data_IF_487927049522
#
_entry.id   IF_487927049522
#
_cell.length_a   1.000
_cell.length_b   1.000
_cell.length_c   1.000
_cell.angle_alpha   90.00
_cell.angle_beta   90.00
_cell.angle_gamma   90.00
#
_symmetry.space_group_name_H-M   'P 1'
#
loop_
_entity.id
_entity.type
_entity.pdbx_description
1 polymer ?
#
# COMPACT_ATOMS: atom_id res chain seq x y z
N UNK A 1 -18.11 -14.64 6.26
CA UNK A 1 -16.92 -15.28 5.24
C UNK A 1 -17.25 -14.96 4.24
N UNK A 2 -16.31 -14.35 3.19
CA UNK A 2 -16.41 -13.85 1.76
C UNK A 2 -15.12 -14.62 0.78
N UNK A 3 -15.65 -14.19 -0.66
CA UNK A 3 -14.70 -14.95 -1.63
C UNK A 3 -14.61 -13.60 -1.81
N UNK A 4 -12.71 -13.65 -1.41
CA UNK A 4 -11.56 -12.25 -1.92
C UNK A 4 -10.53 -12.64 -2.90
N UNK A 5 -10.88 -11.90 -3.89
CA UNK A 5 -9.22 -11.65 -4.92
C UNK A 5 -8.69 -11.13 -4.57
N UNK A 6 -7.66 -10.80 -4.66
CA UNK A 6 -6.21 -10.94 -4.76
C UNK A 6 -5.34 -10.36 -5.75
N UNK A 7 -5.30 -9.58 -6.41
CA UNK A 7 -4.40 -8.65 -7.60
C UNK A 7 -3.49 -8.60 -7.40
N UNK A 8 -2.31 -9.04 -7.52
CA UNK A 8 -1.03 -8.64 -7.29
C UNK A 8 -0.49 -9.65 -5.89
N UNK A 9 -1.49 -11.04 -5.84
CA UNK A 9 -1.86 -11.78 -4.61
C UNK A 9 -0.59 -12.51 -4.24
N UNK A 10 0.18 -12.92 -5.33
CA UNK A 10 1.98 -13.33 -5.06
C UNK A 10 2.83 -12.55 -4.66
N UNK A 11 2.75 -10.94 -4.56
CA UNK A 11 3.62 -10.18 -4.54
C UNK A 11 4.06 -10.03 -2.88
N UNK A 12 5.03 -9.35 -2.68
CA UNK A 12 5.32 -8.58 -1.03
C UNK A 12 4.00 -8.45 -0.37
N UNK A 13 3.05 -7.55 -0.74
CA UNK A 13 1.75 -7.30 0.32
C UNK A 13 0.71 -8.15 0.18
N UNK A 14 0.64 -8.38 -1.22
CA UNK A 14 -0.40 -9.64 -1.33
C UNK A 14 -0.16 -11.17 -0.66
N UNK A 15 0.84 -11.40 -0.55
CA UNK A 15 1.03 -12.32 0.36
C UNK A 15 0.43 -12.40 2.24
N UNK A 16 0.59 -11.55 2.76
CA UNK A 16 0.37 -10.67 3.62
C UNK A 16 -0.98 -10.64 4.10
N UNK A 17 -1.67 -9.95 3.15
CA UNK A 17 -3.00 -9.82 3.02
C UNK A 17 -3.87 -11.15 2.80
N UNK A 18 -3.03 -11.58 1.74
CA UNK A 18 -4.11 -13.27 1.60
C UNK A 18 -3.90 -14.48 3.20
N UNK A 19 -2.79 -14.11 3.57
CA UNK A 19 -2.79 -14.77 5.38
C UNK A 19 -3.66 -14.85 6.01
N UNK A 20 -3.70 -13.10 6.14
CA UNK A 20 -4.65 -12.38 7.01
C UNK A 20 -6.04 -12.60 6.70
N UNK A 21 -6.67 -12.87 5.31
CA UNK A 21 -7.75 -13.22 4.99
C UNK A 21 -7.82 -14.45 5.38
N UNK A 22 -7.11 -15.62 4.55
CA UNK A 22 -7.47 -16.92 5.16
C UNK A 22 -7.37 -17.05 7.27
N UNK A 23 -6.34 -16.69 7.53
CA UNK A 23 -6.73 -15.92 9.00
C UNK A 23 -8.33 -15.88 9.81
N UNK A 24 -8.66 -14.85 8.88
CA UNK A 24 -9.83 -14.46 9.30
C UNK A 24 -11.08 -15.27 8.91
N UNK A 25 -10.56 -16.25 8.03
CA UNK A 25 -11.84 -16.92 7.39
C UNK A 25 -12.75 -16.62 6.31
N UNK A 26 -11.74 -16.36 5.65
CA UNK A 26 -12.32 -15.68 4.04
C UNK A 26 -11.70 -17.26 3.11
N UNK A 27 -12.35 -17.13 1.87
CA UNK A 27 -11.95 -17.42 0.92
C UNK A 27 -11.02 -16.93 -0.08
N UNK A 28 -10.00 -16.84 -0.33
CA UNK A 28 -9.13 -16.39 -1.02
C UNK A 28 -9.01 -16.69 -2.61
N UNK A 29 -8.94 -15.60 -3.71
CA UNK A 29 -8.39 -16.21 -5.28
C UNK A 29 -7.38 -15.25 -5.23
N UNK A 30 -5.88 -15.90 -5.66
CA UNK A 30 -4.97 -15.20 -5.97
C UNK A 30 -4.69 -15.05 -7.44
N UNK A 31 -4.29 -13.49 -7.88
CA UNK A 31 -4.46 -13.84 -9.40
C UNK A 31 -2.58 -13.02 -9.58
N UNK A 32 -2.15 -13.33 -10.30
CA UNK A 32 -0.92 -12.28 -10.59
C UNK A 32 -0.04 -12.81 -12.03
N UNK A 33 1.15 -12.45 -11.91
CA UNK A 33 1.46 -12.78 -13.51
C UNK A 33 2.26 -14.23 -13.13
N UNK A 34 2.08 -15.09 -14.62
CA UNK A 34 2.84 -16.72 -14.54
C UNK A 34 4.03 -16.83 -13.71
N UNK A 35 5.14 -15.70 -14.08
CA UNK A 35 6.21 -15.65 -13.56
C UNK A 35 6.81 -15.05 -12.34
N UNK A 36 5.29 -15.15 -11.41
CA UNK A 36 5.60 -14.66 -9.79
C UNK A 36 5.46 -15.76 -9.20
N UNK A 37 6.11 -15.44 -7.96
CA UNK A 37 6.26 -17.01 -7.15
C UNK A 37 5.02 -17.48 -6.22
N UNK A 38 4.60 -18.43 -6.02
CA UNK A 38 3.56 -19.21 -6.16
C UNK A 38 3.50 -20.09 -4.74
N UNK A 39 5.24 -19.64 -4.60
CA UNK A 39 6.01 -21.07 -3.11
C UNK A 39 4.86 -20.80 -1.81
N UNK A 40 4.32 -21.75 -1.44
CA UNK A 40 3.78 -21.11 0.19
C UNK A 40 2.63 -20.84 0.17
N UNK A 41 1.80 -21.30 -0.88
CA UNK A 41 0.28 -20.98 -0.74
C UNK A 41 -0.44 -22.32 -0.53
N UNK A 42 -1.63 -22.06 0.12
CA UNK A 42 -1.99 -23.33 0.75
C UNK A 42 -2.88 -23.50 -0.36
N UNK A 43 -2.89 -24.37 -1.29
CA UNK A 43 -3.97 -24.57 -1.61
C UNK A 43 -5.23 -25.07 -1.55
N UNK A 44 -5.52 -26.00 -0.55
CA UNK A 44 -6.65 -26.05 0.33
C UNK A 44 -7.61 -24.80 0.65
N UNK A 45 -6.39 -23.80 0.56
CA UNK A 45 -7.77 -22.60 1.31
C UNK A 45 -7.52 -21.31 0.40
N UNK A 46 -6.78 -21.69 -0.66
CA UNK A 46 -6.70 -20.31 -1.80
C UNK A 46 -6.78 -21.15 -3.58
N UNK A 47 -7.22 -20.53 -4.22
CA UNK A 47 -7.37 -20.80 -5.91
C UNK A 47 -6.15 -20.01 -6.27
N UNK A 48 -5.73 -20.41 -7.18
CA UNK A 48 -4.11 -19.73 -7.80
C UNK A 48 -4.84 -19.48 -9.59
N UNK A 49 -4.92 -18.35 -10.48
CA UNK A 49 -5.52 -17.57 -11.31
C UNK A 49 -3.29 -16.87 -11.54
N UNK A 50 -3.12 -17.23 -12.90
CA UNK A 50 -1.88 -16.85 -13.13
C UNK A 50 -2.64 -16.49 -14.77
N UNK A 51 -2.16 -14.94 -14.87
CA UNK A 51 -2.54 -14.40 -15.72
C UNK A 51 -2.17 -12.54 -15.65
N UNK A 52 -2.34 -11.93 -17.05
CA UNK A 52 -2.50 -10.44 -17.19
C UNK A 52 -3.44 -9.76 -16.63
N UNK A 53 -3.55 -8.24 -15.98
CA UNK A 53 -4.51 -7.58 -16.05
C UNK A 53 -4.78 -7.14 -17.99
N UNK A 54 -4.04 -6.88 -18.52
CA UNK A 54 -4.39 -6.66 -19.81
C UNK A 54 -4.88 -7.77 -20.79
N UNK A 55 -5.69 -8.77 -20.42
CA UNK A 55 -6.00 -9.33 -21.16
C UNK A 55 -7.07 -10.22 -20.33
N UNK A 56 -7.85 -11.18 -21.01
CA UNK A 56 -9.18 -12.20 -20.72
C UNK A 56 -8.99 -13.16 -19.37
N UNK A 57 -7.59 -12.84 -19.17
CA UNK A 57 -7.06 -14.18 -18.10
C UNK A 57 -8.15 -13.86 -16.81
N UNK A 58 -8.28 -12.74 -16.70
CA UNK A 58 -8.47 -12.02 -15.35
C UNK A 58 -10.48 -12.34 -14.89
N UNK A 59 -10.49 -12.66 -16.42
CA UNK A 59 -12.78 -13.16 -15.87
C UNK A 59 -12.94 -14.13 -14.85
N UNK A 60 -12.17 -15.26 -15.26
CA UNK A 60 -12.32 -16.53 -14.38
C UNK A 60 -12.25 -16.28 -12.76
N UNK A 61 -11.32 -15.41 -12.33
CA UNK A 61 -10.49 -15.19 -11.09
C UNK A 61 -11.87 -14.02 -10.64
N UNK A 62 -12.57 -13.70 -11.25
CA UNK A 62 -13.69 -12.43 -11.21
C UNK A 62 -15.29 -13.54 -10.70
N UNK A 63 -15.15 -14.55 -10.93
CA UNK A 63 -16.29 -15.69 -11.01
C UNK A 63 -16.72 -15.81 -9.19
N UNK A 64 -17.65 -15.55 -8.49
CA UNK A 64 -18.39 -15.99 -7.76
C UNK A 64 -17.76 -15.00 -6.74
N UNK A 65 -16.56 -13.97 -6.62
CA UNK A 65 -16.46 -13.16 -5.87
C UNK A 65 -17.34 -11.86 -5.58
N UNK A 66 -17.51 -11.87 -3.51
CA UNK A 66 -18.00 -10.65 -3.35
C UNK A 66 -16.57 -9.53 -3.68
N UNK A 67 -15.60 -9.22 -3.21
CA UNK A 67 -14.85 -8.52 -2.85
C UNK A 67 -13.43 -8.04 -3.83
N UNK A 68 -12.62 -7.54 -4.52
CA UNK A 68 -11.83 -7.53 -4.97
C UNK A 68 -10.59 -6.50 -4.21
N UNK A 69 -9.40 -7.01 -4.02
CA UNK A 69 -8.80 -6.47 -3.54
C UNK A 69 -7.34 -6.12 -4.69
N UNK A 70 -7.64 -4.88 -5.00
CA UNK A 70 -6.43 -4.73 -6.31
C UNK A 70 -5.08 -4.13 -5.92
N UNK A 71 -3.96 -4.89 -5.67
CA UNK A 71 -2.73 -4.38 -5.54
C UNK A 71 -1.49 -4.51 -6.86
N UNK A 72 -2.10 -5.30 -7.31
CA UNK A 72 -1.01 -5.18 -8.55
C UNK A 72 -0.64 -4.07 -9.20
N UNK A 73 0.66 -3.61 -9.20
CA UNK A 73 0.81 -2.70 -9.39
C UNK A 73 2.66 -2.45 -9.70
N UNK A 74 3.14 -2.20 -11.02
CA UNK A 74 4.19 -0.94 -11.03
C UNK A 74 4.55 -0.19 -10.55
N UNK A 75 6.00 -0.27 -9.27
CA UNK A 75 6.33 0.43 -8.32
C UNK A 75 7.75 1.50 -8.39
N UNK A 76 7.84 2.42 -8.51
CA UNK A 76 9.47 2.65 -7.92
C UNK A 76 10.53 1.79 -7.26
N UNK A 77 11.73 1.45 -8.20
CA UNK A 77 12.49 2.34 -8.98
C UNK A 77 11.67 2.04 -10.56
N UNK A 78 12.07 0.39 -10.84
CA UNK A 78 10.81 0.10 -12.53
C UNK A 78 9.61 1.10 -12.65
N UNK A 79 8.63 1.67 -12.27
CA UNK A 79 7.82 2.74 -12.41
C UNK A 79 8.53 3.93 -12.86
N UNK A 80 9.94 4.17 -12.59
CA UNK A 80 10.08 5.62 -13.15
C UNK A 80 10.92 4.99 -14.34
N UNK A 81 11.34 3.81 -14.71
CA UNK A 81 12.23 3.40 -15.63
C UNK A 81 11.65 3.10 -16.88
N UNK A 82 10.48 2.31 -16.86
CA UNK A 82 9.63 1.79 -18.12
C UNK A 82 8.19 2.53 -17.78
N UNK A 83 7.73 3.54 -17.96
CA UNK A 83 7.14 4.67 -17.67
C UNK A 83 5.68 4.35 -18.64
N UNK A 84 6.19 3.27 -20.18
CA UNK A 84 4.93 2.50 -20.62
C UNK A 84 4.12 1.12 -20.03
N UNK A 85 5.03 0.31 -19.48
CA UNK A 85 4.73 -0.76 -18.63
C UNK A 85 4.50 -0.26 -17.55
N UNK A 86 4.44 0.77 -16.74
CA UNK A 86 4.01 1.14 -16.10
C UNK A 86 2.62 1.90 -15.61
N UNK A 87 2.14 2.73 -17.19
CA UNK A 87 0.90 3.00 -17.24
C UNK A 87 -0.30 1.67 -18.15
N UNK A 88 0.34 0.91 -18.55
CA UNK A 88 -0.33 -0.09 -19.25
C UNK A 88 -0.30 -1.23 -18.05
N UNK A 89 0.27 -1.63 -16.83
CA UNK A 89 -0.08 -2.23 -15.45
C UNK A 89 -0.71 -1.30 -14.68
N UNK A 90 -0.65 -0.25 -14.47
CA UNK A 90 -1.27 0.58 -13.14
C UNK A 90 -2.44 1.24 -13.94
N UNK A 91 -2.85 2.10 -15.03
CA UNK A 91 -3.65 2.50 -15.56
C UNK A 91 -4.49 1.41 -16.18
N UNK A 92 -4.34 1.34 -17.39
CA UNK A 92 -4.96 -0.03 -18.00
C UNK A 92 -5.36 -1.36 -17.63
N UNK A 93 -4.41 -1.94 -16.52
CA UNK A 93 -5.12 -3.00 -15.79
C UNK A 93 -6.12 -2.61 -14.86
N UNK A 94 -5.53 -1.49 -14.44
CA UNK A 94 -6.73 -1.41 -13.63
C UNK A 94 -8.45 -1.06 -14.85
N UNK A 95 -8.21 -0.49 -15.68
CA UNK A 95 -9.55 -0.32 -16.68
C UNK A 95 -9.79 -1.22 -16.94
N UNK A 96 -9.13 -2.54 -17.28
CA UNK A 96 -9.85 -3.85 -17.19
C UNK A 96 -10.37 -4.48 -16.63
N UNK A 97 -9.52 -4.20 -15.39
CA UNK A 97 -10.46 -4.91 -14.29
C UNK A 97 -11.69 -4.15 -13.85
N UNK A 98 -12.10 -3.11 -13.62
CA UNK A 98 -13.03 -2.71 -13.50
C UNK A 98 -14.42 -2.97 -15.02
N UNK A 99 -13.84 -3.08 -16.07
CA UNK A 99 -14.37 -3.44 -16.95
C UNK A 99 -15.09 -4.97 -16.83
N UNK A 100 -14.41 -5.68 -17.03
CA UNK A 100 -14.59 -7.16 -16.21
C UNK A 100 -15.91 -7.27 -14.97
N UNK A 101 -15.55 -6.51 -14.16
CA UNK A 101 -15.94 -6.41 -12.88
C UNK A 101 -17.63 -5.71 -13.40
N UNK A 102 -17.62 -4.64 -13.96
CA UNK A 102 -18.89 -4.28 -14.87
C UNK A 102 -19.77 -5.34 -14.91
N UNK A 103 -19.18 -6.12 -16.25
CA UNK A 103 -19.55 -6.86 -17.20
C UNK A 103 -19.95 -8.36 -16.04
N UNK A 104 -19.42 -9.11 -15.32
CA UNK A 104 -19.30 -9.95 -14.99
C UNK A 104 -20.80 -10.26 -13.49
N UNK A 105 -20.20 -9.33 -12.18
CA UNK A 105 -20.73 -9.22 -11.48
C UNK A 105 -20.33 -7.60 -10.97
N UNK A 106 -21.47 -6.06 -11.59
CA UNK A 106 -21.26 -5.30 -10.85
C UNK A 106 -21.26 -4.94 -9.37
N UNK A 107 -21.72 -5.99 -7.82
CA UNK A 107 -22.17 -5.67 -7.36
C UNK A 107 -20.76 -6.29 -6.08
N UNK A 108 -19.80 -6.67 -6.69
CA UNK A 108 -18.39 -6.68 -6.30
C UNK A 108 -18.02 -4.92 -5.64
N UNK A 109 -17.38 -5.50 -4.26
CA UNK A 109 -16.65 -4.48 -3.85
C UNK A 109 -15.02 -4.41 -4.44
N UNK A 110 -14.35 -3.43 -4.89
CA UNK A 110 -13.10 -3.04 -4.89
C UNK A 110 -12.72 -2.16 -3.98
N UNK A 111 -11.39 -2.80 -3.30
CA UNK A 111 -10.52 -2.07 -2.36
C UNK A 111 -9.26 -2.07 -3.32
N UNK A 112 -9.05 -0.23 -3.18
CA UNK A 112 -8.17 0.05 -4.48
C UNK A 112 -7.05 0.51 -3.56
N UNK A 113 -5.92 0.33 -3.55
CA UNK A 113 -4.57 0.40 -2.84
C UNK A 113 -3.91 2.16 -3.96
N UNK A 114 -4.48 2.69 -3.54
CA UNK A 114 -3.63 4.30 -3.82
C UNK A 114 -2.76 4.68 -2.48
N UNK A 115 -1.98 6.11 -2.83
CA UNK A 115 -1.02 6.32 -2.59
C UNK A 115 -0.80 7.92 -1.88
N UNK A 116 0.02 8.38 -0.73
CA UNK A 116 -0.43 9.74 -0.50
C UNK A 116 0.54 10.28 -1.40
N UNK A 117 1.76 10.08 -2.20
CA UNK A 117 2.26 10.38 -3.48
C UNK A 117 1.48 11.25 -4.40
N UNK A 118 -0.04 10.79 -4.67
CA UNK A 118 -0.74 11.67 -5.70
C UNK A 118 -0.74 13.19 -5.03
N UNK A 119 -0.27 13.23 -3.43
CA UNK A 119 -0.52 14.51 -3.22
C UNK A 119 0.61 15.37 -3.67
N UNK A 120 1.73 15.27 -4.21
CA UNK A 120 3.00 15.54 -4.60
C UNK A 120 4.23 16.05 -2.90
N UNK A 121 5.05 16.69 -3.96
CA UNK A 121 6.07 17.62 -3.23
C UNK A 121 5.28 18.58 -2.56
N UNK A 122 6.05 19.73 -1.65
CA UNK A 122 6.33 21.00 -1.62
C UNK A 122 4.97 21.23 -1.06
N UNK A 123 4.49 20.35 0.21
CA UNK A 123 3.31 20.53 0.71
C UNK A 123 3.29 21.52 1.56
N UNK A 124 2.40 22.54 1.81
CA UNK A 124 2.22 23.15 3.00
C UNK A 124 1.81 22.77 4.27
N UNK A 125 3.52 23.24 5.35
CA UNK A 125 3.36 22.23 6.74
C UNK A 125 2.21 22.35 7.48
N UNK A 126 1.29 21.98 6.65
CA UNK A 126 0.01 21.42 7.31
C UNK A 126 -0.38 20.13 7.22
N UNK A 127 -1.10 19.56 8.26
CA UNK A 127 -1.42 17.91 7.93
C UNK A 127 -2.37 17.86 6.89
N UNK A 128 -2.03 16.94 6.28
CA UNK A 128 -2.87 16.54 4.63
C UNK A 128 -4.14 16.17 5.00
N UNK A 129 -5.15 16.73 4.03
CA UNK A 129 -6.79 16.02 4.51
C UNK A 129 -7.00 15.25 3.12
N UNK A 130 -8.17 14.93 2.56
CA UNK A 130 -8.45 14.60 1.82
C UNK A 130 -9.16 15.03 0.53
N UNK A 131 -9.25 16.60 0.85
CA UNK A 131 -9.85 17.14 0.29
C UNK A 131 -8.83 18.39 -0.03
N UNK A 132 -7.59 18.44 0.27
CA UNK A 132 -6.61 18.84 -0.17
C UNK A 132 -5.87 18.09 -1.79
N UNK A 133 -5.83 18.71 -2.76
CA UNK A 133 -5.71 18.86 -3.95
C UNK A 133 -5.08 17.97 -4.16
N UNK A 134 -4.93 16.88 -5.31
CA UNK A 134 -4.11 15.92 -5.88
C UNK A 134 -3.06 16.92 -6.74
N UNK A 135 -1.80 16.66 -6.45
CA UNK A 135 -0.84 17.35 -7.93
C UNK A 135 0.74 16.27 -7.78
N UNK A 136 -0.02 14.60 -8.08
CA UNK A 136 0.75 13.94 -8.80
C UNK A 136 1.82 14.54 -9.37
N UNK A 137 3.11 14.51 -9.13
CA UNK A 137 4.40 15.22 -9.63
C UNK A 137 5.72 14.36 -10.10
N UNK A 138 5.51 12.84 -9.99
CA UNK A 138 6.10 12.16 -10.65
C UNK A 138 5.29 10.95 -11.54
N UNK A 139 5.79 9.93 -12.56
CA UNK A 139 4.88 9.04 -13.03
C UNK A 139 4.56 8.27 -12.51
N UNK A 140 4.95 7.44 -11.71
CA UNK A 140 3.96 6.34 -10.72
C UNK A 140 3.10 7.18 -9.69
N UNK A 141 3.37 8.69 -8.71
CA UNK A 141 1.86 8.93 -8.55
C UNK A 141 0.74 9.49 -9.42
N UNK A 142 1.20 9.80 -10.58
CA UNK A 142 0.21 10.13 -11.63
C UNK A 142 -0.45 9.03 -12.18
N UNK A 143 0.16 7.31 -12.56
CA UNK A 143 -0.49 6.67 -12.25
C UNK A 143 -1.78 6.03 -11.18
N UNK A 144 -1.18 6.13 -10.09
CA UNK A 144 -2.07 6.14 -9.06
C UNK A 144 -2.85 6.98 -8.88
N UNK A 145 -2.87 8.23 -9.14
CA UNK A 145 -4.12 8.89 -9.08
C UNK A 145 -4.67 8.72 -10.81
N UNK A 146 -4.59 8.82 -11.73
CA UNK A 146 -5.02 8.03 -13.04
C UNK A 146 -6.42 6.82 -12.34
N UNK A 147 -5.75 6.20 -11.74
CA UNK A 147 -6.50 4.92 -11.50
C UNK A 147 -7.41 5.11 -10.49
N UNK A 148 -6.73 5.76 -9.72
CA UNK A 148 -8.03 6.18 -8.54
C UNK A 148 -9.26 6.73 -9.07
N UNK A 149 -8.99 7.93 -10.13
CA UNK A 149 -10.22 8.28 -10.77
C UNK A 149 -11.03 7.37 -11.71
N UNK A 150 -10.48 6.75 -12.08
CA UNK A 150 -11.42 5.31 -12.55
C UNK A 150 -11.67 4.76 -11.80
N UNK A 151 -11.55 4.27 -10.74
CA UNK A 151 -12.02 3.49 -9.84
C UNK A 151 -13.11 4.68 -9.19
N UNK A 152 -12.92 5.61 -8.92
CA UNK A 152 -14.18 6.60 -8.18
C UNK A 152 -15.36 7.29 -9.05
N UNK A 153 -14.89 7.15 -10.04
CA UNK A 153 -16.23 7.37 -11.64
C UNK A 153 -16.76 6.16 -11.96
N UNK A 154 -16.32 4.67 -11.37
CA UNK A 154 -16.75 3.46 -11.88
C UNK A 154 -18.44 3.18 -11.16
N UNK A 155 -19.65 2.44 -11.25
CA UNK A 155 -20.74 2.38 -11.37
C UNK A 155 -20.12 1.30 -9.81
N UNK A 156 -18.98 0.88 -9.63
CA UNK A 156 -18.93 -0.12 -8.82
C UNK A 156 -18.39 0.38 -6.91
N UNK A 157 -19.27 -0.69 -6.33
CA UNK A 157 -18.97 -0.16 -5.20
C UNK A 157 -17.16 -0.62 -4.67
N UNK A 158 -16.94 1.15 -3.69
CA UNK A 158 -15.25 0.63 -3.88
C UNK A 158 -15.06 1.41 -2.43
N UNK A 159 -13.43 1.16 -2.03
CA UNK A 159 -12.84 2.04 -1.25
C UNK A 159 -11.51 2.35 -2.08
N UNK A 160 -11.26 3.32 -1.50
CA UNK A 160 -9.91 3.97 -1.75
C UNK A 160 -8.99 4.30 -0.59
N UNK A 161 -7.79 3.47 -0.85
CA UNK A 161 -7.06 3.51 0.52
C UNK A 161 -5.61 4.91 -0.24
N UNK A 162 -5.41 5.62 0.14
CA UNK A 162 -4.09 6.27 -0.29
C UNK A 162 -3.12 6.04 1.33
N UNK A 163 -2.37 4.97 0.74
CA UNK A 163 -1.45 4.55 1.40
C UNK A 163 -0.19 5.59 1.95
N UNK A 164 0.39 5.53 3.06
CA UNK A 164 1.82 6.23 3.53
C UNK A 164 3.04 5.55 3.10
N UNK A 165 4.40 6.15 3.50
CA UNK A 165 5.06 5.69 3.24
C UNK A 165 5.18 4.28 4.48
N UNK A 166 5.97 2.95 3.91
CA UNK A 166 5.39 1.68 4.50
C UNK A 166 6.65 1.28 5.10
N UNK A 167 6.72 1.64 6.34
CA UNK A 167 7.91 0.82 6.99
C UNK A 167 7.89 -0.63 7.28
N UNK A 168 8.77 -1.46 7.05
CA UNK A 168 9.10 -2.65 7.02
C UNK A 168 9.47 -3.31 8.60
N UNK A 169 9.33 -4.03 9.46
CA UNK A 169 9.91 -3.99 10.93
C UNK A 169 11.08 -5.30 10.79
N UNK A 170 12.02 -5.34 9.61
CA UNK A 170 13.19 -6.00 9.62
C UNK A 170 13.92 -5.19 9.12
N UNK A 171 15.45 -5.38 9.89
CA UNK A 171 16.58 -4.06 9.61
C UNK A 171 16.67 -4.35 7.77
N UNK A 172 16.72 -3.21 7.55
CA UNK A 172 16.95 -2.93 6.26
C UNK A 172 18.46 -1.68 6.08
N UNK A 173 19.27 -1.96 5.21
CA UNK A 173 20.39 -1.28 4.94
C UNK A 173 19.66 0.36 4.83
N UNK A 174 20.82 1.45 5.34
CA UNK A 174 20.31 2.94 5.21
C UNK A 174 20.25 3.37 3.63
N UNK A 175 19.33 3.87 2.96
CA UNK A 175 19.32 4.18 1.58
C UNK A 175 20.58 5.07 1.67
N UNK A 176 21.16 5.29 0.38
CA UNK A 176 22.13 6.29 0.09
C UNK A 176 22.19 7.56 0.36
N UNK A 177 20.64 7.99 0.21
CA UNK A 177 20.05 9.24 0.04
C UNK A 177 18.67 9.58 1.17
N UNK A 178 18.56 9.71 2.20
CA UNK A 178 17.03 9.76 2.78
C UNK A 178 16.14 10.66 1.88
N UNK A 179 15.21 10.16 1.41
CA UNK A 179 13.92 10.69 0.63
C UNK A 179 13.37 11.90 1.08
N UNK A 180 13.37 12.68 2.32
CA UNK A 180 13.14 13.83 2.50
C UNK A 180 14.10 14.90 3.12
N UNK A 181 13.92 15.84 3.16
CA UNK A 181 14.54 16.82 3.99
C UNK A 181 14.68 16.55 5.59
N UNK A 182 15.45 17.00 6.03
CA UNK A 182 15.80 16.84 7.73
C UNK A 182 14.80 17.44 8.22
N UNK A 183 13.90 18.40 7.71
CA UNK A 183 12.82 19.26 9.01
C UNK A 183 11.78 18.98 8.48
N UNK A 184 11.56 17.80 7.13
CA UNK A 184 9.96 17.55 6.55
C UNK A 184 9.67 16.96 7.68
N UNK A 185 7.91 17.25 8.02
CA UNK A 185 7.04 16.12 8.37
C UNK A 185 7.28 14.88 7.61
N UNK A 186 7.13 13.85 8.57
CA UNK A 186 7.21 12.73 7.69
C UNK A 186 5.88 11.76 8.51
N UNK A 187 5.01 10.88 8.04
CA UNK A 187 4.39 10.07 8.52
C UNK A 187 4.18 9.01 8.00
N UNK A 188 4.58 7.87 8.21
CA UNK A 188 5.19 6.40 7.59
C UNK A 188 4.15 5.43 8.59
N UNK A 189 3.74 4.21 7.93
CA UNK A 189 2.78 3.56 8.01
C UNK A 189 4.05 1.79 8.54
N UNK A 190 3.07 1.16 9.76
CA UNK A 190 4.00 -0.26 9.85
C UNK A 190 3.20 -0.98 8.62
N UNK A 191 3.99 -1.81 8.01
CA UNK A 191 3.30 -2.72 6.86
C UNK A 191 2.03 -3.38 7.83
N UNK A 192 2.25 -4.26 8.85
CA UNK A 192 1.13 -5.17 9.47
C UNK A 192 -0.49 -4.03 9.71
N UNK A 193 -0.09 -2.79 9.41
CA UNK A 193 -1.27 -2.35 9.70
C UNK A 193 -1.53 -1.58 8.53
N UNK A 194 -0.80 -1.88 7.58
CA UNK A 194 -1.11 -1.43 5.85
C UNK A 194 -2.19 -2.50 5.91
N UNK A 195 -1.59 -4.07 6.03
CA UNK A 195 -2.42 -5.26 5.96
C UNK A 195 -3.73 -5.16 6.47
N UNK A 196 -3.59 -4.53 7.53
CA UNK A 196 -5.14 -4.79 8.69
C UNK A 196 -5.57 -3.73 8.30
N UNK A 197 -5.41 -2.77 7.39
CA UNK A 197 -6.20 -1.54 7.15
C UNK A 197 -7.20 -2.45 5.26
N UNK A 198 -6.28 -2.78 4.84
CA UNK A 198 -6.89 -3.69 3.49
C UNK A 198 -8.03 -4.78 3.88
N UNK A 199 -7.25 -5.39 5.00
CA UNK A 199 -8.46 -6.82 5.34
C UNK A 199 -9.78 -6.18 5.93
N UNK A 200 -9.59 -5.27 6.86
CA UNK A 200 -10.50 -4.50 7.51
C UNK A 200 -11.61 -3.92 6.96
N UNK A 201 -10.88 -3.31 5.92
CA UNK A 201 -11.88 -2.80 4.51
C UNK A 201 -13.22 -3.76 3.97
N UNK A 202 -12.59 -5.37 3.69
CA UNK A 202 -13.46 -6.28 3.67
C UNK A 202 -14.82 -6.78 4.03
N UNK A 203 -16.30 -6.81 3.76
CA UNK A 203 -16.83 -6.70 4.53
C UNK A 203 -17.47 -5.72 5.16
N UNK A 204 -16.67 -4.45 5.32
CA UNK A 204 -16.90 -3.12 6.12
C UNK A 204 -17.80 -2.33 5.39
N UNK A 205 -19.22 -2.57 5.61
CA UNK A 205 -20.02 -1.27 4.86
C UNK A 205 -19.98 0.36 5.24
N UNK A 206 -19.22 0.41 6.21
CA UNK A 206 -18.99 1.66 6.50
C UNK A 206 -17.39 2.48 5.63
N UNK A 207 -16.77 1.66 5.18
CA UNK A 207 -15.56 2.07 4.23
C UNK A 207 -16.44 1.99 2.68
N UNK A 208 -17.44 1.51 2.83
CA UNK A 208 -18.12 1.59 1.00
C UNK A 208 -18.20 2.80 0.77
N UNK A 209 -18.19 3.16 -0.90
CA UNK A 209 -17.90 4.58 -0.95
C UNK A 209 -17.29 5.02 -0.35
N UNK A 210 -15.73 5.34 0.47
CA UNK A 210 -14.86 5.86 1.11
C UNK A 210 -13.36 6.19 0.64
N UNK A 211 -13.00 7.29 0.79
CA UNK A 211 -11.51 7.24 0.62
C UNK A 211 -10.60 7.47 1.85
N UNK A 212 -9.87 6.81 2.16
CA UNK A 212 -9.00 6.78 2.89
C UNK A 212 -7.47 7.71 3.07
N UNK A 213 -6.73 8.45 3.51
CA UNK A 213 -5.46 8.19 4.26
C UNK A 213 -5.22 7.47 5.33
N UNK A 214 -4.51 6.66 4.75
CA UNK A 214 -3.68 5.23 5.66
C UNK A 214 -2.45 5.37 6.15
N UNK A 215 -2.48 6.02 7.27
CA UNK A 215 -0.97 6.04 7.59
C UNK A 215 -0.90 5.69 9.45
N UNK A 216 0.60 5.65 9.73
CA UNK A 216 1.04 5.48 11.47
C UNK A 216 0.15 6.08 12.58
N UNK A 217 -0.46 7.28 12.06
CA UNK A 217 -0.74 7.96 13.54
C UNK A 217 0.11 8.78 14.32
N UNK A 218 -0.23 9.44 15.27
CA UNK A 218 0.55 10.18 16.19
C UNK A 218 2.00 10.06 16.13
N UNK A 219 1.96 8.71 16.98
CA UNK A 219 3.51 8.04 17.11
C UNK A 219 3.73 8.23 16.12
N UNK A 220 3.80 8.24 14.99
CA UNK A 220 4.29 8.33 13.73
C UNK A 220 4.85 9.65 12.59
N UNK A 221 4.03 10.54 13.52
CA UNK A 221 4.05 12.04 13.42
C UNK A 221 5.36 12.67 13.53
N UNK A 222 6.71 12.78 13.15
CA UNK A 222 7.54 13.06 13.31
C UNK A 222 8.62 13.60 12.23
N UNK A 223 9.44 14.60 12.25
CA UNK A 223 10.54 14.76 11.59
C UNK A 223 11.66 13.88 10.84
N UNK A 224 12.04 14.32 9.29
CA UNK A 224 13.14 13.01 8.78
C UNK A 224 14.49 13.08 10.04
N UNK A 225 14.83 14.68 10.40
CA UNK A 225 15.94 14.37 11.29
C UNK A 225 15.83 13.25 12.48
N UNK A 226 14.46 13.51 13.25
CA UNK A 226 13.87 12.76 14.43
C UNK A 226 14.15 11.09 13.54
N UNK A 227 13.84 10.63 12.51
CA UNK A 227 13.78 9.38 12.44
C UNK A 227 14.75 8.99 11.87
N UNK A 228 15.83 10.20 11.20
CA UNK A 228 17.01 9.06 11.32
C UNK A 228 18.12 8.98 12.25
N UNK A 229 18.09 10.17 13.04
CA UNK A 229 18.41 9.97 14.31
C UNK A 229 18.03 8.52 14.93
N UNK A 230 16.83 8.35 15.26
CA UNK A 230 16.46 7.17 15.54
C UNK A 230 16.75 5.90 15.37
N UNK A 231 17.30 5.77 13.85
CA UNK A 231 17.52 4.43 13.38
C UNK A 231 18.82 4.32 13.15
N UNK A 232 19.54 5.39 13.32
CA UNK A 232 21.49 5.43 13.71
C UNK A 232 21.71 5.24 14.97
N UNK A 233 20.86 5.73 15.94
CA UNK A 233 21.18 4.71 17.52
C UNK A 233 20.88 3.33 17.75
N UNK A 234 20.22 3.15 16.32
CA UNK A 234 20.40 1.81 16.30
C UNK A 234 21.45 0.91 16.04
N UNK A 235 21.65 1.66 14.86
CA UNK A 235 23.15 0.75 13.90
C UNK A 235 24.33 1.50 14.28
N UNK A 236 24.34 2.18 15.67
CA UNK A 236 25.75 2.76 16.28
C UNK A 236 26.15 3.98 15.44
N UNK A 237 25.45 4.21 14.33
CA UNK A 237 25.81 5.39 13.39
C UNK A 237 26.47 6.57 13.72
N UNK A 238 26.75 7.41 13.60
CA UNK A 238 27.22 8.47 14.00
C UNK A 238 26.22 9.85 12.79
N UNK A 239 25.22 10.53 13.56
CA UNK A 239 24.30 11.58 12.40
C UNK A 239 25.07 12.52 11.55
N UNK A 240 26.68 12.80 10.97
CA UNK A 240 27.47 13.29 10.35
C UNK A 240 27.01 12.71 9.26
N UNK A 241 26.94 11.42 9.12
CA UNK A 241 27.17 10.44 7.84
C UNK A 241 25.32 10.37 7.23
N UNK A 242 24.74 10.93 7.86
CA UNK A 242 23.41 11.02 7.54
C UNK A 242 22.87 11.87 5.94
N UNK A 243 22.99 11.58 5.05
CA UNK A 243 22.85 11.63 3.84
C UNK A 243 21.25 12.54 3.49
N UNK A 244 20.76 13.49 2.91
CA UNK A 244 19.76 13.62 2.45
C UNK A 244 19.39 13.71 0.55
N UNK A 245 18.07 13.64 0.40
CA UNK A 245 17.67 14.26 -1.00
C UNK A 245 17.93 15.76 -0.61
N UNK A 246 18.15 16.78 -1.69
CA UNK A 246 18.04 18.21 -1.90
C UNK A 246 16.25 18.84 -2.09
N UNK A 247 15.51 17.91 -2.22
CA UNK A 247 14.20 18.75 -2.06
C UNK A 247 13.41 17.74 -1.28
N UNK A 248 12.29 18.48 -0.95
CA UNK A 248 10.77 17.52 -0.79
C UNK A 248 10.88 16.05 -1.00
N UNK A 249 10.39 15.38 0.07
CA UNK A 249 9.49 14.06 -0.68
C UNK A 249 8.27 14.03 -0.50
N UNK A 250 7.87 13.34 -0.96
CA UNK A 250 6.15 13.00 -0.75
C UNK A 250 5.59 12.99 0.39
N UNK A 251 6.02 13.26 1.17
CA UNK A 251 5.57 12.70 2.86
C UNK A 251 5.41 14.33 3.45
N UNK A 252 4.19 13.90 4.31
CA UNK A 252 3.93 14.92 5.37
C UNK A 252 3.03 14.10 6.85
N UNK A 253 2.11 14.90 7.17
CA UNK A 253 1.65 14.38 8.23
C UNK A 253 0.27 14.52 7.62
N UNK A 254 -0.65 12.92 7.85
CA UNK A 254 -1.90 12.97 7.57
C UNK A 254 -3.07 12.90 8.19
N UNK A 255 -4.17 13.06 7.57
CA UNK A 255 -5.15 13.12 8.96
C UNK A 255 -6.14 11.37 8.41
N UNK A 256 -5.60 10.82 9.53
CA UNK A 256 -6.09 9.47 9.72
C UNK A 256 -7.22 8.85 10.64
N UNK A 257 -7.38 10.00 11.51
CA UNK A 257 -8.55 9.63 12.34
C UNK A 257 -9.72 9.10 12.21
N UNK A 258 -10.34 8.78 11.12
CA UNK A 258 -11.32 8.95 10.53
C UNK A 258 -11.31 7.27 10.12
N UNK A 259 -10.12 6.74 8.77
CA UNK A 259 -9.84 5.62 9.08
C UNK A 259 -9.44 4.59 10.08
N UNK A 260 -8.75 5.00 10.77
CA UNK A 260 -8.61 3.80 12.27
C UNK A 260 -9.67 3.84 13.03
N UNK A 261 -11.01 4.98 12.99
CA UNK A 261 -11.85 4.38 13.45
C UNK A 261 -12.66 3.17 12.88
N UNK A 262 -12.72 3.28 11.40
CA UNK A 262 -13.71 2.79 10.38
C UNK A 262 -12.99 1.33 10.76
N UNK A 263 -11.58 1.37 10.35
CA UNK A 263 -10.52 0.53 10.06
C UNK A 263 -9.68 -0.26 10.75
N UNK A 264 -9.62 0.05 12.22
CA UNK A 264 -8.74 -0.21 13.39
C UNK A 264 -7.73 -0.70 13.04
N UNK A 265 -6.67 0.14 12.48
CA UNK A 265 -5.34 -1.12 11.80
C UNK A 265 -4.23 -0.57 12.82
N UNK A 266 -4.53 1.18 13.20
CA UNK A 266 -3.42 1.99 13.44
C UNK A 266 -2.34 0.93 14.94
N UNK A 267 -2.38 -0.40 15.17
CA UNK A 267 -2.02 -1.39 16.51
C UNK A 267 -0.88 -1.23 16.22
N UNK A 268 0.50 -0.85 15.38
CA UNK A 268 1.58 -0.85 15.86
C UNK A 268 2.71 0.97 15.95
N UNK A 269 2.62 1.33 16.65
CA UNK A 269 3.35 2.60 17.13
C UNK A 269 4.95 2.61 16.90
N UNK A 270 5.14 3.85 16.58
CA UNK A 270 6.67 4.06 16.14
C UNK A 270 7.56 3.40 17.05
N UNK A 271 7.53 3.35 18.34
CA UNK A 271 8.37 3.07 19.27
C UNK A 271 8.57 1.39 19.18
N UNK A 272 7.52 0.58 19.23
CA UNK A 272 7.74 -0.96 18.61
C UNK A 272 7.94 -0.88 17.87
N UNK A 273 7.85 -0.68 16.28
CA UNK A 273 8.73 -0.59 15.50
C UNK A 273 10.31 -0.73 15.21
N UNK A 274 10.42 0.86 16.19
CA UNK A 274 12.10 0.65 16.41
C UNK A 274 12.47 -0.62 17.51
N UNK A 275 11.64 -0.97 18.34
CA UNK A 275 11.82 -1.97 19.27
C UNK A 275 12.14 -3.26 18.27
N UNK A 276 11.43 -3.22 17.44
CA UNK A 276 11.73 -4.86 16.53
C UNK A 276 12.76 -4.71 15.49
N UNK A 277 13.13 -3.33 14.72
CA UNK A 277 13.85 -3.39 13.90
C UNK A 277 15.29 -3.80 15.00
N UNK A 278 15.43 -3.00 16.15
CA UNK A 278 16.41 -3.55 17.13
C UNK A 278 16.41 -4.94 16.79
N UNK A 279 15.46 -5.68 17.58
CA UNK A 279 15.47 -7.20 18.05
C UNK A 279 15.87 -8.01 16.94
N UNK A 280 15.60 -7.46 15.36
CA UNK A 280 16.05 -8.29 14.14
C UNK A 280 17.48 -8.02 13.68
N UNK A 281 18.32 -6.50 14.20
CA UNK A 281 19.45 -6.38 13.68
C UNK A 281 20.29 -7.40 15.00
N UNK A 282 19.85 -7.54 16.79
CA UNK A 282 20.86 -8.45 16.93
C UNK A 282 20.34 -9.80 16.90
N UNK A 283 19.35 -10.24 16.60
CA UNK A 283 19.11 -11.72 15.61
C UNK A 283 20.04 -11.91 14.32
N UNK A 284 20.46 -10.74 13.61
CA UNK A 284 21.10 -11.04 12.56
C UNK A 284 22.96 -11.13 12.89
N UNK A 285 23.28 -10.55 14.52
CA UNK A 285 24.80 -10.22 15.07
C UNK A 285 24.54 -11.29 15.97
N UNK A 286 23.63 -12.49 15.97
CA UNK A 286 24.12 -13.48 17.00
C UNK A 286 23.98 -13.15 18.05
N UNK A 287 23.33 -12.20 18.72
CA UNK A 287 23.08 -11.69 20.48
C UNK A 287 21.83 -11.89 20.45
#
# INVERSE_FOLDING_TARGET
>A
MSNVLVTGGAGSMGRLVSEKLINDGHQVNIFDLPQANYEGFDNSKTKIFKGNLNDSSIEESILEVDTVIHLAAILPPTANINLELTEKVNVDGTRNLLSCIEKINPNIHIIFSSSVSIYGKNLDNSTIHLDNTANPDDHYAKTKYDSEVLVERSNINHTILRISGVSIPVFQEPPSEWPFLPNQKIEFIHRDDVVTSICNSVNNKEAYGQMFNISGGKSWQITGEKYVKDYFEILEVDMENALYQKEEGHFSWYQSSKSNKILQYQNNNYENYLAQIRQDLNNLMGE
#
